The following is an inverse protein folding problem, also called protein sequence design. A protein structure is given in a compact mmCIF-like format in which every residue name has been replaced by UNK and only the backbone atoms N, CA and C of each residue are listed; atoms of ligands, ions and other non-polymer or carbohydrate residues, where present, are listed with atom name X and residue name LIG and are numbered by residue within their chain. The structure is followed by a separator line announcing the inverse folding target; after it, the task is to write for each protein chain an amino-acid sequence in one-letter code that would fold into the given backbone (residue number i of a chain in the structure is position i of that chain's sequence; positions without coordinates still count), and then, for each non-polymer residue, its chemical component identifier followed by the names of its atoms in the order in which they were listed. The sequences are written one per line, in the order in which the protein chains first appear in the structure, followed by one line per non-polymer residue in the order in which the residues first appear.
data_IF_906399866309
#
_entry.id   IF_906399866309
#
_cell.length_a   1.000
_cell.length_b   1.000
_cell.length_c   1.000
_cell.angle_alpha   90.00
_cell.angle_beta   90.00
_cell.angle_gamma   90.00
#
_symmetry.space_group_name_H-M   'P 1'
#
loop_
_entity.id
_entity.type
_entity.pdbx_description
1 polymer ?
#
# COMPACT_ATOMS: atom_id res chain seq x y z
N UNK A 1 25.20 17.54 -11.59
CA UNK A 1 24.33 17.80 -10.45
C UNK A 1 22.81 18.16 -10.74
N UNK A 2 21.89 17.22 -11.24
CA UNK A 2 20.85 17.73 -11.55
C UNK A 2 19.69 18.78 -10.58
N UNK A 3 19.45 19.82 -11.52
CA UNK A 3 18.63 21.19 -10.87
C UNK A 3 17.26 20.30 -10.93
N UNK A 4 16.76 20.70 -9.20
CA UNK A 4 15.62 19.84 -8.46
C UNK A 4 16.04 19.03 -7.28
N UNK A 5 17.00 18.57 -6.73
CA UNK A 5 17.12 18.17 -5.15
C UNK A 5 17.05 19.08 -4.30
N UNK A 6 16.54 18.84 -3.05
CA UNK A 6 16.54 19.19 -1.89
C UNK A 6 17.73 20.15 -1.52
N UNK A 7 17.54 21.33 -0.91
CA UNK A 7 18.27 22.05 -0.60
C UNK A 7 18.63 22.34 0.70
N UNK A 8 17.87 21.29 1.53
CA UNK A 8 17.20 22.05 2.83
C UNK A 8 16.49 21.19 3.48
N UNK A 9 16.41 20.70 5.17
CA UNK A 9 15.74 19.55 5.54
C UNK A 9 14.40 19.79 5.61
N UNK A 10 14.12 21.05 5.10
CA UNK A 10 12.12 21.31 5.29
C UNK A 10 11.94 20.77 3.85
N UNK A 11 13.15 20.78 2.81
CA UNK A 11 12.68 20.24 1.66
C UNK A 11 12.39 18.95 1.58
N UNK A 12 13.42 18.49 2.36
CA UNK A 12 13.48 17.36 2.73
C UNK A 12 12.15 16.52 3.06
N UNK A 13 11.68 17.55 3.78
CA UNK A 13 10.34 17.03 4.70
C UNK A 13 9.15 16.89 4.06
N UNK A 14 9.07 18.25 3.00
CA UNK A 14 7.81 18.15 1.90
C UNK A 14 8.03 17.34 1.17
N UNK A 15 9.27 16.94 0.75
CA UNK A 15 9.08 15.51 0.17
C UNK A 15 8.83 14.44 0.23
N UNK A 16 9.01 14.31 1.69
CA UNK A 16 8.54 12.96 2.41
C UNK A 16 7.19 12.66 2.68
N UNK A 17 6.68 14.40 2.86
CA UNK A 17 5.14 14.25 3.40
C UNK A 17 4.17 14.08 1.86
N UNK A 18 5.08 14.81 0.99
CA UNK A 18 4.12 13.93 -0.71
C UNK A 18 4.19 12.66 -1.23
N UNK A 19 5.49 12.01 -0.32
CA UNK A 19 5.60 10.96 -1.00
C UNK A 19 4.96 9.78 -0.10
N UNK A 20 4.62 10.20 1.41
CA UNK A 20 3.24 9.50 2.16
C UNK A 20 1.68 9.64 1.33
N UNK A 21 1.49 11.06 1.28
CA UNK A 21 0.48 10.89 0.22
C UNK A 21 0.39 10.55 -0.99
N UNK A 22 1.25 10.10 -2.00
CA UNK A 22 1.31 9.76 -3.30
C UNK A 22 1.47 7.93 -2.84
N UNK A 23 1.91 7.41 -1.59
CA UNK A 23 2.24 5.64 -1.65
C UNK A 23 0.43 5.63 -0.28
N UNK A 24 0.30 6.21 0.00
CA UNK A 24 -0.93 5.61 1.50
C UNK A 24 -2.24 6.09 1.14
N UNK A 25 -2.14 7.21 0.30
CA UNK A 25 -3.54 7.87 0.02
C UNK A 25 -3.69 7.89 -1.48
N UNK A 26 -3.18 8.58 -2.18
CA UNK A 26 -3.21 8.81 -3.71
C UNK A 26 -3.48 7.49 -4.53
N UNK A 27 -2.42 6.04 -4.49
CA UNK A 27 -1.97 5.32 -5.21
C UNK A 27 -3.68 4.05 -4.65
N UNK A 28 -4.13 4.20 -3.28
CA UNK A 28 -5.34 3.80 -2.95
C UNK A 28 -6.56 4.16 -3.45
N UNK A 29 -6.88 5.92 -3.53
CA UNK A 29 -7.62 6.66 -4.38
C UNK A 29 -7.81 6.04 -5.40
N UNK A 30 -6.64 5.94 -6.42
CA UNK A 30 -6.84 5.85 -7.60
C UNK A 30 -7.43 4.37 -7.95
N UNK A 31 -6.79 3.09 -6.90
CA UNK A 31 -7.25 1.83 -7.04
C UNK A 31 -9.03 1.27 -6.71
N UNK A 32 -9.01 2.58 -5.42
CA UNK A 32 -10.59 1.82 -5.57
C UNK A 32 -11.09 2.52 -6.52
N UNK A 33 -10.96 4.03 -7.17
CA UNK A 33 -11.74 4.36 -8.46
C UNK A 33 -11.82 3.07 -9.35
N UNK A 34 -10.97 2.16 -9.65
CA UNK A 34 -10.52 1.33 -10.52
C UNK A 34 -11.47 0.70 -10.15
N UNK A 35 -11.11 0.16 -9.06
CA UNK A 35 -12.23 -1.07 -8.09
C UNK A 35 -13.02 -1.03 -6.81
N UNK A 36 -13.82 -0.13 -7.77
CA UNK A 36 -15.06 0.17 -6.39
C UNK A 36 -15.27 -1.19 -5.23
N UNK A 37 -15.78 -0.48 -3.79
CA UNK A 37 -15.47 -1.82 -3.25
C UNK A 37 -16.80 -2.74 -3.08
N UNK A 38 -17.88 -2.41 -3.91
CA UNK A 38 -18.80 -3.39 -4.52
C UNK A 38 -19.07 -3.33 -5.94
N UNK A 39 -18.05 -3.08 -6.11
CA UNK A 39 -17.85 -4.11 -7.21
C UNK A 39 -17.47 -5.65 -7.90
N UNK A 40 -18.39 -6.14 -8.46
CA UNK A 40 -18.96 -7.35 -8.72
C UNK A 40 -17.73 -8.04 -9.97
N UNK A 41 -17.67 -9.27 -10.03
CA UNK A 41 -16.34 -9.71 -10.93
C UNK A 41 -17.90 -10.50 -12.26
N UNK A 42 -17.37 -10.60 -13.36
CA UNK A 42 -18.65 -11.14 -14.30
C UNK A 42 -19.30 -12.85 -13.75
N UNK A 43 -18.76 -12.80 -12.94
CA UNK A 43 -19.12 -14.22 -12.17
C UNK A 43 -20.18 -14.13 -11.11
N UNK A 44 -20.45 -12.41 -10.87
CA UNK A 44 -21.54 -12.32 -9.38
C UNK A 44 -20.89 -12.19 -8.40
N UNK A 45 -19.37 -12.87 -8.29
CA UNK A 45 -18.65 -12.57 -6.83
C UNK A 45 -17.86 -11.06 -6.61
N UNK A 46 -18.05 -10.86 -5.45
CA UNK A 46 -17.22 -9.64 -5.39
C UNK A 46 -15.71 -9.33 -5.57
N UNK A 47 -15.55 -8.15 -6.07
CA UNK A 47 -13.76 -8.40 -6.95
C UNK A 47 -13.08 -8.55 -5.14
N UNK A 48 -13.40 -7.61 -4.30
CA UNK A 48 -12.24 -7.78 -3.04
C UNK A 48 -13.13 -8.47 -1.91
N UNK A 49 -12.68 -9.95 -2.59
CA UNK A 49 -13.25 -11.77 -1.56
C UNK A 49 -12.04 -12.43 -1.67
N UNK A 50 -11.96 -13.59 -0.34
CA UNK A 50 -11.15 -14.34 -0.94
C UNK A 50 -9.81 -13.84 -0.67
N UNK A 51 -8.84 -13.64 -1.30
CA UNK A 51 -7.32 -13.38 -0.96
C UNK A 51 -6.74 -11.84 -0.97
N UNK A 52 -8.06 -11.19 -1.89
CA UNK A 52 -8.30 -9.76 -2.29
C UNK A 52 -8.47 -8.84 -0.80
N UNK A 53 -7.69 -8.24 -0.19
CA UNK A 53 -8.33 -7.66 1.08
C UNK A 53 -8.72 -5.94 0.37
N UNK A 54 -9.79 -5.17 0.41
CA UNK A 54 -9.81 -3.76 0.12
C UNK A 54 -9.26 -2.96 0.67
N UNK A 55 -7.96 -2.26 0.60
CA UNK A 55 -7.61 -1.36 1.01
C UNK A 55 -8.65 -0.29 1.66
N UNK A 56 -8.09 0.45 2.93
CA UNK A 56 -8.90 1.31 3.23
C UNK A 56 -8.06 2.99 3.51
N UNK A 57 -8.10 4.24 3.08
CA UNK A 57 -7.64 5.70 2.76
C UNK A 57 -7.09 5.76 3.75
N UNK A 58 -5.48 5.92 3.93
CA UNK A 58 -4.63 6.44 4.73
C UNK A 58 -4.94 8.02 4.79
N UNK A 59 -5.47 8.80 5.94
CA UNK A 59 -5.23 10.31 5.99
C UNK A 59 -3.94 10.44 7.11
N UNK A 60 -3.02 11.13 6.56
CA UNK A 60 -1.62 11.82 7.04
C UNK A 60 -2.34 12.55 8.72
N UNK A 61 -1.72 11.90 9.69
CA UNK A 61 -1.93 12.13 11.18
C UNK A 61 -0.33 12.41 11.65
N UNK A 62 0.00 13.94 12.30
CA UNK A 62 0.81 13.95 12.88
C UNK A 62 1.76 13.70 14.41
N UNK A 63 -0.02 13.19 14.77
CA UNK A 63 -0.03 12.65 16.27
C UNK A 63 0.08 11.36 16.32
N UNK A 64 -0.05 10.55 15.13
CA UNK A 64 0.15 9.14 14.83
C UNK A 64 2.16 8.71 14.71
N UNK A 65 1.84 7.95 15.81
CA UNK A 65 3.62 7.95 15.43
C UNK A 65 3.94 7.16 14.72
N UNK A 66 3.23 6.27 13.87
CA UNK A 66 4.22 5.56 12.86
C UNK A 66 4.02 6.56 11.31
N UNK A 67 2.74 7.22 11.21
CA UNK A 67 2.58 8.62 10.26
C UNK A 67 4.30 9.03 10.50
N UNK A 68 4.43 9.87 11.63
CA UNK A 68 5.54 10.55 12.12
C UNK A 68 6.97 10.16 11.60
N UNK A 69 7.24 8.68 11.83
CA UNK A 69 8.20 7.78 12.05
C UNK A 69 8.40 7.86 10.33
N UNK A 70 7.72 7.61 9.86
CA UNK A 70 7.64 7.29 7.86
C UNK A 70 8.67 8.60 7.91
N UNK A 71 7.60 9.65 8.08
CA UNK A 71 8.60 11.08 7.50
C UNK A 71 10.17 11.34 8.04
N UNK A 72 10.65 11.30 9.23
CA UNK A 72 11.95 11.56 9.61
C UNK A 72 12.65 9.97 9.20
N UNK A 73 12.47 8.97 8.65
CA UNK A 73 13.13 8.02 8.54
C UNK A 73 12.83 8.68 6.60
N UNK A 74 11.91 9.05 5.81
CA UNK A 74 12.21 9.64 4.82
C UNK A 74 12.71 10.56 4.08
N UNK A 75 12.77 11.65 5.35
CA UNK A 75 13.45 12.92 4.76
C UNK A 75 14.99 12.87 5.35
N UNK A 76 15.44 12.02 6.18
CA UNK A 76 16.65 11.81 6.25
C UNK A 76 17.58 10.49 5.19
N UNK A 77 16.77 9.96 4.95
CA UNK A 77 17.64 8.88 3.44
C UNK A 77 17.66 9.98 2.54
N UNK A 78 16.38 10.51 2.16
CA UNK A 78 16.16 11.77 0.97
C UNK A 78 17.48 12.60 1.42
N UNK A 79 17.68 13.20 2.45
CA UNK A 79 18.55 13.68 2.99
C UNK A 79 20.49 13.31 2.74
N UNK A 80 20.45 12.27 3.43
CA UNK A 80 21.99 11.92 2.74
C UNK A 80 21.70 11.28 1.52
N UNK A 81 20.94 11.22 0.49
CA UNK A 81 20.98 11.09 -0.98
C UNK A 81 21.88 11.91 -1.71
N UNK A 82 21.15 13.24 -1.22
CA UNK A 82 21.73 14.51 -1.61
C UNK A 82 22.80 15.46 -1.19
N UNK A 83 23.60 14.93 0.21
CA UNK A 83 24.58 15.09 0.84
C UNK A 83 23.93 16.52 1.88
N UNK A 84 22.76 16.57 1.99
CA UNK A 84 21.97 17.60 2.92
C UNK A 84 22.29 17.11 4.56
N UNK A 85 22.20 17.80 5.28
CA UNK A 85 22.22 17.56 7.05
C UNK A 85 20.96 16.98 6.66
N UNK A 86 21.13 16.02 7.87
CA UNK A 86 19.58 15.18 8.71
C UNK A 86 19.67 15.56 9.96
N UNK A 87 17.73 15.67 9.99
CA UNK A 87 18.11 15.86 11.43
C UNK A 87 17.13 14.46 12.49
N UNK A 88 17.09 14.57 13.65
CA UNK A 88 16.60 13.44 14.19
C UNK A 88 16.00 14.04 15.56
N UNK A 89 15.03 15.59 14.94
CA UNK A 89 14.37 16.38 15.91
C UNK A 89 12.95 15.78 15.81
N UNK A 90 12.29 15.33 16.44
CA UNK A 90 11.07 14.49 16.22
C UNK A 90 10.24 15.88 16.18
N UNK A 91 10.10 16.83 17.09
CA UNK A 91 9.31 18.10 17.33
C UNK A 91 9.70 18.97 16.31
N UNK A 92 10.66 19.55 15.90
CA UNK A 92 10.94 20.28 14.50
C UNK A 92 10.26 19.50 13.42
N UNK A 93 10.26 18.20 13.34
CA UNK A 93 10.14 17.63 11.95
C UNK A 93 8.17 17.63 12.05
N UNK A 94 8.10 17.51 13.52
CA UNK A 94 6.48 17.63 13.59
C UNK A 94 5.78 18.97 13.11
N UNK A 95 6.63 20.36 13.47
CA UNK A 95 6.29 21.20 13.03
C UNK A 95 6.21 21.64 11.60
N UNK A 96 6.93 21.22 11.08
CA UNK A 96 7.66 21.64 9.61
C UNK A 96 6.70 21.13 8.80
N UNK A 97 6.37 19.11 9.10
CA UNK A 97 5.25 18.62 8.06
C UNK A 97 4.02 19.33 8.11
N UNK A 98 3.76 19.81 9.36
CA UNK A 98 2.43 19.97 9.39
C UNK A 98 2.08 21.39 8.50
N UNK A 99 3.18 22.00 8.06
CA UNK A 99 2.80 23.42 7.46
C UNK A 99 3.45 23.03 5.76
N UNK A 100 3.30 21.75 5.31
CA UNK A 100 3.17 21.27 4.17
C UNK A 100 1.75 21.56 3.80
N UNK A 101 1.96 22.12 2.52
CA UNK A 101 0.55 22.07 1.17
C UNK A 101 0.73 20.65 0.71
N UNK A 102 -0.24 19.67 0.73
CA UNK A 102 -0.39 18.79 -0.25
C UNK A 102 -1.51 18.80 -1.09
N UNK A 103 -1.07 18.90 -2.46
CA UNK A 103 -1.97 18.73 -3.83
C UNK A 103 -3.07 17.74 -3.43
N UNK A 104 -4.42 18.13 -3.89
CA UNK A 104 -5.62 17.51 -3.98
C UNK A 104 -5.24 16.56 -4.93
N UNK A 105 -5.38 15.23 -4.73
CA UNK A 105 -5.43 14.23 -5.71
C UNK A 105 -6.38 13.71 -6.35
N UNK A 106 -7.26 14.27 -7.57
CA UNK A 106 -8.04 13.41 -8.71
C UNK A 106 -7.45 11.65 -9.09
N UNK A 107 -8.58 11.15 -9.13
CA UNK A 107 -7.87 9.95 -10.01
C UNK A 107 -8.42 10.12 -11.10
N UNK A 108 -7.71 9.56 -12.35
CA UNK A 108 -7.62 9.48 -13.44
C UNK A 108 -8.59 8.13 -13.75
N UNK A 109 -9.14 8.43 -14.88
CA UNK A 109 -9.87 7.61 -15.16
C UNK A 109 -8.99 6.58 -16.73
N UNK A 110 -8.22 6.17 -15.87
CA UNK A 110 -7.26 5.39 -16.69
C UNK A 110 -7.99 4.37 -17.62
N UNK A 111 -8.96 3.58 -16.93
CA UNK A 111 -9.40 2.77 -17.53
C UNK A 111 -10.55 2.79 -19.34
N UNK A 112 -9.54 2.52 -20.23
CA UNK A 112 -9.99 1.57 -21.25
C UNK A 112 -9.94 0.03 -20.97
N UNK A 113 -11.29 -0.17 -20.96
CA UNK A 113 -11.66 -1.93 -20.81
C UNK A 113 -10.84 -2.72 -21.36
N UNK A 114 -9.86 -2.76 -22.28
CA UNK A 114 -9.18 -3.53 -22.84
C UNK A 114 -7.41 -3.14 -22.72
N UNK A 115 -6.94 -3.00 -21.72
CA UNK A 115 -5.61 -3.13 -21.86
C UNK A 115 -4.86 -3.70 -20.37
N UNK A 116 -5.53 -3.28 -19.19
CA UNK A 116 -5.36 -4.39 -18.13
C UNK A 116 -6.77 -5.46 -17.65
N UNK A 117 -7.56 -5.47 -18.35
CA UNK A 117 -8.54 -7.17 -17.52
C UNK A 117 -8.05 -7.97 -17.60
N UNK A 118 -6.98 -8.48 -18.08
CA UNK A 118 -6.63 -10.07 -17.64
C UNK A 118 -5.65 -10.09 -16.54
N UNK A 119 -4.64 -9.09 -16.58
CA UNK A 119 -3.80 -9.31 -15.64
C UNK A 119 -4.25 -10.05 -14.33
N UNK A 120 -4.65 -9.14 -13.72
CA UNK A 120 -5.68 -9.57 -12.55
C UNK A 120 -6.09 -10.80 -12.55
N UNK A 121 -6.79 -11.08 -13.86
CA UNK A 121 -7.51 -12.41 -14.08
C UNK A 121 -6.50 -13.92 -13.88
N UNK A 122 -5.24 -13.25 -14.47
CA UNK A 122 -4.63 -14.28 -14.90
C UNK A 122 -4.02 -15.03 -13.49
N UNK A 123 -3.76 -13.75 -12.64
CA UNK A 123 -3.11 -13.96 -11.06
C UNK A 123 -3.98 -14.23 -10.40
N UNK A 124 -5.82 -14.03 -10.51
CA UNK A 124 -6.94 -14.80 -9.92
C UNK A 124 -6.83 -16.05 -9.64
N UNK A 125 -6.37 -16.75 -11.36
CA UNK A 125 -6.34 -17.82 -11.33
C UNK A 125 -5.44 -18.67 -11.06
N UNK A 126 -4.26 -17.97 -10.85
CA UNK A 126 -2.75 -18.94 -10.52
C UNK A 126 -2.89 -19.15 -9.63
N UNK A 127 -3.62 -18.04 -8.38
CA UNK A 127 -3.31 -17.65 -6.85
C UNK A 127 -4.77 -19.12 -6.71
N UNK A 128 -5.66 -19.30 -7.16
CA UNK A 128 -6.69 -20.10 -6.89
C UNK A 128 -6.35 -21.40 -7.18
N UNK A 129 -5.21 -21.71 -8.34
CA UNK A 129 -4.60 -23.03 -8.62
C UNK A 129 -3.88 -23.76 -7.27
N UNK A 130 -3.10 -22.82 -7.00
CA UNK A 130 -2.12 -22.91 -5.54
C UNK A 130 -2.99 -23.16 -4.54
N UNK A 131 -3.79 -22.14 -4.19
CA UNK A 131 -4.92 -22.37 -3.03
C UNK A 131 -5.93 -24.07 -3.04
N UNK A 132 -6.44 -24.50 -4.08
CA UNK A 132 -6.70 -25.65 -4.50
C UNK A 132 -5.91 -26.75 -4.08
N UNK A 133 -4.98 -26.86 -4.63
CA UNK A 133 -3.56 -27.83 -4.37
C UNK A 133 -2.89 -27.53 -2.85
N UNK A 134 -2.72 -27.00 -1.98
CA UNK A 134 -2.74 -26.53 -0.74
C UNK A 134 -4.10 -27.07 -0.26
N UNK A 135 -5.14 -26.67 -0.33
CA UNK A 135 -6.18 -27.38 0.50
C UNK A 135 -6.43 -29.02 0.40
N UNK A 136 -5.94 -29.34 -0.72
CA UNK A 136 -6.04 -30.94 -1.44
C UNK A 136 -4.78 -31.44 -0.43
N UNK A 137 -3.56 -30.86 -0.24
CA UNK A 137 -2.78 -31.22 0.34
C UNK A 137 -3.22 -31.79 1.84
N UNK A 138 -3.70 -30.32 2.46
CA UNK A 138 -4.34 -30.60 3.88
C UNK A 138 -5.04 -31.54 4.06
N UNK A 139 -6.34 -31.96 3.19
CA UNK A 139 -6.79 -33.20 3.18
C UNK A 139 -6.36 -34.15 3.64
N UNK A 140 -5.11 -34.56 2.60
CA UNK A 140 -4.22 -35.57 2.66
C UNK A 140 -3.49 -35.78 3.83
N UNK A 141 -3.09 -34.65 4.59
CA UNK A 141 -2.90 -34.89 5.42
C UNK A 141 -3.68 -35.31 6.87
N UNK A 142 -4.70 -34.62 7.00
CA UNK A 142 -6.08 -34.55 7.59
C UNK A 142 -6.62 -36.19 7.77
N UNK A 143 -6.19 -37.19 6.50
CA UNK A 143 -6.34 -38.33 6.63
C UNK A 143 -5.12 -39.43 7.30
N UNK A 144 -4.30 -38.75 7.41
CA UNK A 144 -2.80 -39.47 7.91
C UNK A 144 -2.84 -39.16 9.68
N UNK A 145 -3.64 -38.31 10.02
CA UNK A 145 -3.48 -38.44 11.29
C UNK A 145 -4.65 -39.66 12.03
N UNK A 146 -3.91 -39.76 13.11
CA UNK A 146 -4.65 -41.41 13.64
C UNK A 146 -6.46 -40.56 14.15
N UNK A 147 -7.28 -41.22 13.75
CA UNK A 147 -8.75 -41.07 14.57
C UNK A 147 -8.61 -40.78 16.29
N UNK A 148 -8.94 -39.42 16.21
CA UNK A 148 -9.32 -39.31 18.14
C UNK A 148 -9.32 -40.99 18.83
N UNK A 149 -10.33 -41.68 18.68
CA UNK A 149 -10.69 -43.00 18.82
C UNK A 149 -9.63 -44.12 19.08
N UNK A 150 -8.50 -43.64 18.23
CA UNK A 150 -7.39 -44.27 18.20
C UNK A 150 -5.95 -44.27 19.38
N UNK A 151 -6.13 -42.66 19.52
CA UNK A 151 -5.10 -42.17 20.43
C UNK A 151 -5.03 -42.21 22.19
N UNK A 152 -7.03 -42.28 22.32
CA UNK A 152 -7.58 -42.61 23.57
C UNK A 152 -7.45 -44.25 24.20
#
# INVERSE_FOLDING_TARGET
RGEGGPRSVTDCIKWSRNLFEQQFHNAIVQLLHNFPRDRVTDRGELFWSGYRRCPHLLKFDVNNKLHLDFIIAASNLFAHMYNNPQTCDRQFIAQEVTKVQVPEFKPKSIFTADNDSNQWRVDDQQRKNVQEENNSSIEQLLNRLPKLDEIV
#
